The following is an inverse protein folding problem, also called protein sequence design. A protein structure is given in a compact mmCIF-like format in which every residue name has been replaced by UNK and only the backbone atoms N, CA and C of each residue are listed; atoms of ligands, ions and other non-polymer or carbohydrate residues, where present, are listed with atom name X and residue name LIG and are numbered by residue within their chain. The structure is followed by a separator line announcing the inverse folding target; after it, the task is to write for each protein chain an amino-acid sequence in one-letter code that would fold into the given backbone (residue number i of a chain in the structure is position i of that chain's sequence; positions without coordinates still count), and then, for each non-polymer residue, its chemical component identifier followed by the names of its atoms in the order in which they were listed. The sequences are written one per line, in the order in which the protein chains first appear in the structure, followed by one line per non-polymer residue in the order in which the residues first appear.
data_IF_638064094584
#
_entry.id   IF_638064094584
#
_cell.length_a   1.000
_cell.length_b   1.000
_cell.length_c   1.000
_cell.angle_alpha   90.00
_cell.angle_beta   90.00
_cell.angle_gamma   90.00
#
_symmetry.space_group_name_H-M   'P 1'
#
loop_
_entity.id
_entity.type
_entity.pdbx_description
1 polymer ?
#
# COMPACT_ATOMS: atom_id res chain seq x y z
N UNK A 1 5.85 35.89 9.61
CA UNK A 1 6.43 36.41 10.69
C UNK A 1 7.46 35.04 11.27
N UNK A 2 8.60 34.75 11.03
CA UNK A 2 9.32 33.48 12.34
C UNK A 2 10.15 33.84 12.61
N UNK A 3 10.41 33.26 14.12
CA UNK A 3 11.19 33.73 15.24
C UNK A 3 11.13 35.20 15.49
N UNK A 4 10.23 36.21 15.01
CA UNK A 4 10.27 37.57 15.00
C UNK A 4 10.83 38.30 13.66
N UNK A 5 11.19 37.45 13.12
CA UNK A 5 11.71 38.03 11.11
C UNK A 5 10.43 37.38 10.88
N UNK A 6 10.56 38.60 9.33
CA UNK A 6 9.44 38.68 8.22
C UNK A 6 10.37 38.48 7.09
N UNK A 7 9.91 36.85 6.97
CA UNK A 7 10.46 36.45 5.50
C UNK A 7 9.39 36.23 4.88
N UNK A 8 9.86 37.17 3.40
CA UNK A 8 8.96 37.07 2.17
C UNK A 8 8.98 35.81 1.11
N UNK A 9 7.86 34.89 0.75
CA UNK A 9 8.16 34.35 -0.09
C UNK A 9 6.72 34.58 -0.76
N UNK A 10 7.06 34.03 -1.87
CA UNK A 10 5.73 33.99 -3.09
C UNK A 10 4.88 33.22 -2.66
N UNK A 11 3.42 33.84 -2.22
CA UNK A 11 2.47 33.04 -2.10
C UNK A 11 1.64 32.18 -3.03
N UNK A 12 1.77 32.33 -4.64
CA UNK A 12 1.45 31.86 -5.43
C UNK A 12 2.67 30.38 -5.24
N UNK A 13 2.17 29.25 -5.19
CA UNK A 13 2.71 28.06 -4.88
C UNK A 13 3.00 27.28 -5.96
N UNK A 14 2.61 27.71 -6.89
CA UNK A 14 2.57 27.32 -8.85
C UNK A 14 3.67 27.97 -9.51
N UNK A 15 4.63 29.15 -8.46
CA UNK A 15 6.32 29.19 -8.83
C UNK A 15 6.79 28.79 -7.85
N UNK A 16 6.77 27.89 -6.92
CA UNK A 16 7.77 27.23 -5.96
C UNK A 16 8.20 26.02 -6.74
N UNK A 17 9.89 25.78 -6.76
CA UNK A 17 10.27 24.67 -7.34
C UNK A 17 10.15 23.21 -7.05
N UNK A 18 8.76 22.91 -6.80
CA UNK A 18 7.98 21.79 -6.55
C UNK A 18 8.35 20.72 -6.44
N UNK A 19 9.79 20.17 -7.64
CA UNK A 19 10.37 18.94 -7.73
C UNK A 19 11.20 18.93 -6.47
N UNK A 20 11.90 20.29 -5.95
CA UNK A 20 12.85 19.77 -4.86
C UNK A 20 12.47 19.47 -3.25
N UNK A 21 10.86 19.64 -3.25
CA UNK A 21 10.12 19.19 -1.78
C UNK A 21 10.26 17.99 -1.66
N UNK A 22 10.67 16.50 -2.08
CA UNK A 22 10.91 15.41 -2.29
C UNK A 22 12.81 15.32 -2.24
N UNK A 23 13.48 15.70 -3.25
CA UNK A 23 14.35 15.26 -3.71
C UNK A 23 15.84 16.40 -2.55
N UNK A 24 15.04 17.79 -1.79
CA UNK A 24 16.41 18.34 -1.25
C UNK A 24 15.10 19.99 -0.69
N UNK A 25 14.47 19.11 0.33
CA UNK A 25 13.78 20.10 0.87
C UNK A 25 14.63 21.21 1.93
N UNK A 26 15.82 21.35 1.91
CA UNK A 26 16.36 22.14 2.44
C UNK A 26 16.83 23.20 1.58
N UNK A 27 17.51 22.50 0.16
CA UNK A 27 17.66 23.50 -0.44
C UNK A 27 16.49 24.58 -1.41
N UNK A 28 15.06 23.89 -1.17
CA UNK A 28 13.83 24.03 -1.23
C UNK A 28 13.66 25.80 -0.40
N UNK A 29 13.91 25.86 1.07
CA UNK A 29 13.83 26.32 1.83
C UNK A 29 15.00 27.73 1.71
N UNK A 30 16.08 27.37 1.21
CA UNK A 30 17.36 28.62 0.76
C UNK A 30 16.94 28.88 -0.71
N UNK A 31 16.08 28.33 -1.49
CA UNK A 31 15.68 28.96 -2.83
C UNK A 31 14.37 29.73 -2.36
N UNK A 32 13.71 29.57 -1.26
CA UNK A 32 12.48 30.26 -0.60
C UNK A 32 13.16 31.21 0.00
N UNK A 33 14.27 31.50 0.51
CA UNK A 33 14.44 32.58 1.38
C UNK A 33 15.15 33.54 0.57
N UNK A 34 15.68 33.15 -0.71
CA UNK A 34 16.39 33.85 -2.30
C UNK A 34 17.25 35.04 -1.09
N UNK A 35 17.78 34.48 -0.86
CA UNK A 35 19.59 35.54 0.43
C UNK A 35 18.79 36.29 1.26
N UNK A 36 17.47 36.19 2.47
CA UNK A 36 16.94 36.82 3.22
C UNK A 36 17.54 36.04 5.02
N UNK A 37 17.75 36.62 5.45
CA UNK A 37 17.96 35.46 7.06
C UNK A 37 16.90 35.05 7.17
N UNK A 38 16.91 33.96 7.74
CA UNK A 38 15.99 33.03 7.95
C UNK A 38 15.71 32.88 9.18
N UNK A 39 16.37 33.89 10.27
CA UNK A 39 15.80 34.01 11.82
C UNK A 39 16.66 32.96 12.86
N UNK A 40 17.47 32.12 11.85
CA UNK A 40 18.23 31.21 12.54
C UNK A 40 19.55 31.57 13.34
N UNK A 41 19.76 31.07 14.60
CA UNK A 41 20.99 31.31 15.59
C UNK A 41 22.25 31.19 15.05
N UNK A 42 23.35 31.11 15.89
CA UNK A 42 24.89 30.78 15.24
C UNK A 42 24.51 29.27 14.72
N UNK A 43 24.18 28.88 15.56
CA UNK A 43 24.18 27.03 15.54
C UNK A 43 22.34 26.70 14.24
N UNK A 44 22.79 26.60 13.68
CA UNK A 44 21.22 26.03 12.42
C UNK A 44 21.64 24.84 12.30
N UNK A 45 20.35 23.93 13.16
CA UNK A 45 19.84 22.68 12.70
C UNK A 45 18.91 22.12 11.48
N UNK A 46 18.79 20.64 11.91
CA UNK A 46 18.02 20.42 10.60
C UNK A 46 16.83 20.59 10.68
N UNK A 47 16.63 21.08 12.07
CA UNK A 47 15.11 21.12 12.74
C UNK A 47 14.72 22.48 12.54
N UNK A 48 15.85 23.33 12.27
CA UNK A 48 15.31 24.98 12.26
C UNK A 48 14.68 24.67 10.49
N UNK A 49 15.30 24.38 9.83
CA UNK A 49 14.67 24.47 8.76
C UNK A 49 13.60 23.44 8.30
N UNK A 50 13.90 22.58 9.01
CA UNK A 50 12.26 22.05 9.17
C UNK A 50 10.83 22.78 9.93
N UNK A 51 11.23 23.57 10.59
CA UNK A 51 10.15 25.00 11.53
C UNK A 51 9.99 25.44 10.16
N UNK A 52 10.82 26.22 9.89
CA UNK A 52 10.99 27.35 9.14
C UNK A 52 9.90 26.71 7.52
N UNK A 53 10.16 25.67 6.90
CA UNK A 53 9.65 24.98 5.79
C UNK A 53 7.87 24.84 6.41
N UNK A 54 7.70 24.44 7.16
CA UNK A 54 6.26 24.61 7.84
C UNK A 54 5.37 25.53 7.87
N UNK A 55 6.44 26.99 8.63
CA UNK A 55 6.36 28.23 8.52
C UNK A 55 5.81 28.65 7.12
N UNK A 56 6.56 28.62 6.16
CA UNK A 56 6.14 28.72 4.59
C UNK A 56 4.99 28.34 4.29
N UNK A 57 4.78 26.97 4.32
CA UNK A 57 3.85 26.19 4.01
C UNK A 57 1.93 26.67 4.58
N UNK A 58 2.53 27.00 6.13
CA UNK A 58 1.40 27.57 6.64
C UNK A 58 0.66 29.63 6.03
N UNK A 59 1.90 30.03 5.56
CA UNK A 59 1.89 31.65 4.90
C UNK A 59 1.56 31.11 3.86
N UNK A 60 1.33 29.68 2.99
CA UNK A 60 0.76 30.03 1.53
C UNK A 60 -0.61 29.31 1.78
N UNK A 61 -0.67 28.91 2.93
CA UNK A 61 -2.58 28.30 3.46
C UNK A 61 -2.52 26.82 2.82
N UNK A 62 -1.04 26.01 3.03
CA UNK A 62 -0.80 24.38 2.82
C UNK A 62 -0.57 23.63 3.90
N UNK A 63 -0.93 24.32 5.53
CA UNK A 63 -0.44 23.60 6.59
C UNK A 63 -0.69 22.27 6.47
N UNK A 64 -0.18 21.70 7.67
CA UNK A 64 -0.46 20.10 8.06
C UNK A 64 -1.95 20.66 8.85
N UNK A 65 -3.10 18.82 8.73
CA UNK A 65 -4.16 19.41 9.68
C UNK A 65 -3.50 18.72 10.92
N UNK A 66 -4.23 19.50 12.21
CA UNK A 66 -4.11 19.23 13.55
C UNK A 66 -3.60 17.50 13.50
N UNK A 67 -4.83 17.10 13.14
CA UNK A 67 -4.82 15.52 13.31
C UNK A 67 -2.92 14.55 12.61
N UNK A 68 -2.52 15.26 12.30
CA UNK A 68 -1.28 14.27 11.46
C UNK A 68 -0.42 13.90 12.06
N UNK A 69 -0.22 13.30 12.50
CA UNK A 69 1.20 12.85 13.30
C UNK A 69 3.08 13.52 12.89
N UNK A 70 3.50 13.66 13.77
CA UNK A 70 4.48 14.54 13.92
C UNK A 70 5.91 13.29 12.91
N UNK A 71 6.31 13.73 12.26
CA UNK A 71 7.22 12.31 11.61
C UNK A 71 8.88 13.43 11.08
N UNK A 72 9.96 12.71 11.39
CA UNK A 72 10.62 13.48 11.18
C UNK A 72 11.53 13.91 9.96
N UNK A 73 10.85 13.04 9.02
CA UNK A 73 11.05 13.40 7.58
C UNK A 73 9.97 13.98 6.90
N UNK A 74 9.26 14.88 7.35
CA UNK A 74 7.88 15.85 7.24
C UNK A 74 8.51 17.34 6.61
N UNK A 75 8.38 17.58 5.77
CA UNK A 75 8.64 19.09 5.28
C UNK A 75 7.59 19.92 4.73
N UNK A 76 7.66 21.12 5.11
CA UNK A 76 6.69 22.25 3.51
C UNK A 76 5.38 21.61 4.18
N UNK A 77 4.99 21.29 5.35
CA UNK A 77 3.26 21.15 6.06
C UNK A 77 2.64 19.93 4.14
N UNK A 78 1.62 20.25 4.08
CA UNK A 78 0.44 19.35 3.43
C UNK A 78 1.65 19.31 2.01
N UNK A 79 2.14 20.08 1.19
CA UNK A 79 3.11 20.49 0.03
C UNK A 79 3.91 19.01 -0.76
N UNK A 80 3.77 18.32 0.34
CA UNK A 80 4.84 16.51 -0.25
C UNK A 80 3.53 15.90 -0.83
N UNK A 81 2.31 16.08 0.32
CA UNK A 81 0.99 15.38 0.07
C UNK A 81 0.25 15.66 -1.38
N UNK A 82 0.60 16.52 -1.47
CA UNK A 82 -0.08 17.40 -2.80
C UNK A 82 0.05 17.31 -4.05
N UNK A 83 1.49 16.97 -4.06
CA UNK A 83 2.60 17.44 -4.85
C UNK A 83 2.70 15.31 -5.43
N UNK A 84 2.41 14.51 -4.54
CA UNK A 84 2.37 13.52 -4.56
C UNK A 84 0.91 12.97 -5.05
N UNK A 85 -0.30 13.66 -5.18
CA UNK A 85 -1.65 13.64 -5.24
C UNK A 85 -1.36 13.97 -7.03
N UNK A 86 -1.09 15.02 -7.50
CA UNK A 86 -0.70 15.54 -8.42
C UNK A 86 0.03 14.90 -9.62
N UNK A 87 0.81 13.86 -9.52
CA UNK A 87 1.94 13.89 -9.90
C UNK A 87 1.48 11.77 -9.94
N UNK A 88 0.61 11.19 -9.00
CA UNK A 88 0.46 9.59 -8.75
C UNK A 88 -1.22 9.75 -9.06
N UNK A 89 -1.99 10.49 -8.99
CA UNK A 89 -3.61 10.29 -8.92
C UNK A 89 -4.39 11.65 -9.67
N UNK A 90 -3.86 11.83 -10.66
CA UNK A 90 -4.52 13.84 -11.36
C UNK A 90 -5.70 12.86 -12.03
N UNK A 91 -5.82 11.68 -12.44
CA UNK A 91 -7.50 11.78 -13.29
C UNK A 91 -8.38 11.46 -11.87
N UNK A 92 -7.82 10.52 -10.45
CA UNK A 92 -8.27 10.44 -9.23
C UNK A 92 -9.22 12.19 -8.28
N UNK A 93 -7.91 12.78 -8.77
CA UNK A 93 -7.79 14.23 -8.44
C UNK A 93 -9.31 14.85 -8.88
N UNK A 94 -9.00 14.86 -10.46
CA UNK A 94 -9.89 15.35 -11.46
C UNK A 94 -11.45 14.77 -11.05
N UNK A 95 -11.48 13.67 -11.00
CA UNK A 95 -13.03 12.74 -10.42
C UNK A 95 -13.22 13.48 -9.26
N UNK A 96 -12.89 13.31 -8.14
CA UNK A 96 -13.12 13.84 -6.74
C UNK A 96 -13.07 15.39 -6.97
N UNK A 97 -12.75 16.31 -7.61
CA UNK A 97 -12.97 17.69 -7.71
C UNK A 97 -14.11 17.73 -8.26
N UNK A 98 -14.38 17.24 -9.35
CA UNK A 98 -15.97 17.30 -9.85
C UNK A 98 -16.72 16.80 -8.77
N UNK A 99 -16.96 15.84 -8.60
CA UNK A 99 -17.52 14.23 -8.06
C UNK A 99 -18.21 15.13 -6.56
N UNK A 100 -17.57 15.67 -5.19
CA UNK A 100 -17.59 16.84 -4.40
C UNK A 100 -18.03 17.81 -4.51
N UNK A 101 -16.87 18.94 -5.53
CA UNK A 101 -16.88 19.77 -5.23
C UNK A 101 -17.66 20.62 -6.77
N UNK A 102 -18.16 20.18 -7.46
CA UNK A 102 -18.18 20.62 -9.23
C UNK A 102 -17.02 21.59 -9.84
N UNK A 103 -15.94 21.23 -9.31
CA UNK A 103 -14.76 21.96 -9.65
C UNK A 103 -14.26 21.43 -11.17
N UNK A 104 -14.23 21.99 -12.08
CA UNK A 104 -13.08 21.33 -13.14
C UNK A 104 -11.64 21.29 -12.77
N UNK A 105 -11.06 20.36 -12.90
CA UNK A 105 -9.45 20.57 -12.84
C UNK A 105 -8.75 21.10 -14.13
N UNK A 106 -9.47 21.33 -14.96
CA UNK A 106 -8.92 21.92 -16.27
C UNK A 106 -8.72 23.45 -15.71
N UNK A 107 -9.28 24.00 -14.76
CA UNK A 107 -9.32 25.58 -14.66
C UNK A 107 -7.91 25.56 -13.75
N UNK A 108 -7.29 24.75 -13.42
CA UNK A 108 -5.89 25.06 -12.86
C UNK A 108 -4.57 24.88 -14.21
N UNK A 109 -5.21 24.72 -15.46
CA UNK A 109 -4.28 25.67 -16.45
C UNK A 109 -4.67 26.71 -17.19
N UNK A 110 -5.71 27.18 -16.66
CA UNK A 110 -6.16 28.83 -16.94
C UNK A 110 -5.84 29.49 -15.72
N UNK A 111 -5.41 29.42 -14.68
CA UNK A 111 -4.58 29.74 -13.67
C UNK A 111 -6.00 30.31 -12.57
N UNK A 112 -7.19 29.89 -12.96
CA UNK A 112 -8.86 29.77 -12.25
C UNK A 112 -8.84 28.87 -10.77
N UNK A 113 -8.17 27.72 -11.03
CA UNK A 113 -8.12 26.92 -9.82
C UNK A 113 -6.24 26.96 -9.28
N UNK A 114 -6.49 27.25 -8.39
CA UNK A 114 -4.43 27.33 -7.67
C UNK A 114 -4.92 25.88 -7.11
N UNK A 115 -3.36 25.57 -6.63
CA UNK A 115 -3.00 24.87 -5.69
C UNK A 115 -3.06 24.51 -4.26
N UNK A 116 -3.20 25.87 -3.75
CA UNK A 116 -3.77 26.24 -2.44
C UNK A 116 -5.57 25.85 -2.14
N UNK A 117 -6.31 26.40 -3.35
CA UNK A 117 -7.71 25.76 -3.61
C UNK A 117 -7.53 24.19 -3.58
N UNK A 118 -6.55 23.73 -4.63
CA UNK A 118 -7.15 22.17 -4.65
C UNK A 118 -6.91 21.50 -3.28
N UNK A 119 -5.84 22.20 -2.55
CA UNK A 119 -5.37 21.51 -1.10
C UNK A 119 -6.47 21.39 -0.85
N UNK A 120 -7.38 22.84 0.04
CA UNK A 120 -8.67 22.79 0.56
C UNK A 120 -9.84 21.94 0.38
N UNK A 121 -10.10 21.90 -0.78
CA UNK A 121 -10.64 20.45 -1.63
C UNK A 121 -10.05 19.27 -1.11
N UNK A 122 -9.26 18.68 -1.28
CA UNK A 122 -8.58 17.73 -1.17
C UNK A 122 -7.96 16.72 0.43
N UNK A 123 -7.70 17.99 1.45
CA UNK A 123 -7.11 17.74 2.58
C UNK A 123 -8.34 17.15 3.47
N UNK A 124 -9.42 17.10 3.16
CA UNK A 124 -10.24 16.39 3.98
C UNK A 124 -11.34 15.15 3.16
N UNK A 125 -10.69 14.69 2.09
CA UNK A 125 -11.52 14.08 1.35
C UNK A 125 -12.45 12.85 2.14
N UNK A 126 -13.94 12.10 2.12
CA UNK A 126 -13.94 10.86 2.52
C UNK A 126 -13.31 9.81 2.43
N UNK A 127 -13.41 8.87 3.15
CA UNK A 127 -12.55 7.23 2.58
C UNK A 127 -12.71 6.53 1.59
N UNK A 128 -14.46 6.67 0.95
CA UNK A 128 -14.82 6.46 -0.27
C UNK A 128 -14.02 7.30 -1.48
N UNK A 129 -13.54 8.57 -1.44
CA UNK A 129 -12.76 9.33 -2.61
C UNK A 129 -12.09 8.50 -3.31
N UNK A 130 -12.43 8.25 -4.62
CA UNK A 130 -11.42 7.94 -5.91
C UNK A 130 -9.98 7.87 -5.14
N UNK A 131 -9.60 9.14 -4.89
CA UNK A 131 -7.58 9.22 -4.19
C UNK A 131 -7.45 8.48 -3.43
N UNK A 132 -8.02 8.66 -2.37
CA UNK A 132 -8.50 8.23 -1.30
C UNK A 132 -8.57 6.15 -1.12
N UNK A 133 -8.93 5.91 -1.84
CA UNK A 133 -8.82 4.12 -2.25
C UNK A 133 -7.63 4.41 -3.37
N UNK A 134 -7.41 4.99 -4.26
CA UNK A 134 -6.07 5.05 -5.02
C UNK A 134 -4.67 4.63 -4.03
N UNK A 135 -4.93 6.08 -3.10
CA UNK A 135 -3.62 5.94 -2.15
C UNK A 135 -3.25 4.28 -1.08
N UNK A 136 -4.38 3.90 -1.25
CA UNK A 136 -5.07 2.93 -0.51
C UNK A 136 -5.07 1.28 -1.07
N UNK A 137 -4.48 1.58 -2.05
CA UNK A 137 -4.49 -0.14 -3.02
C UNK A 137 -5.83 -0.13 -3.49
N UNK A 138 -6.27 0.64 -3.87
CA UNK A 138 -7.29 0.58 -4.20
C UNK A 138 -9.30 -0.13 -3.89
N UNK A 139 -8.40 0.12 -2.33
CA UNK A 139 -9.88 -0.40 -1.10
C UNK A 139 -10.01 0.84 -0.37
N UNK A 140 -11.47 0.74 -0.25
CA UNK A 140 -11.92 2.05 1.04
C UNK A 140 -10.82 1.77 2.66
N UNK A 141 -10.32 3.35 3.06
CA UNK A 141 -9.98 3.65 4.50
C UNK A 141 -10.59 2.87 5.06
N UNK A 142 -10.17 1.56 6.35
CA UNK A 142 -11.12 1.41 7.52
C UNK A 142 -11.64 2.28 8.40
N UNK A 143 -12.94 2.61 8.31
CA UNK A 143 -13.69 3.78 9.43
C UNK A 143 -13.46 2.80 10.70
N UNK A 144 -13.64 4.00 11.56
CA UNK A 144 -14.43 3.53 12.86
C UNK A 144 -15.74 2.26 13.26
N UNK A 145 -16.12 2.50 12.07
CA UNK A 145 -17.44 1.94 11.82
C UNK A 145 -17.40 0.50 11.32
N UNK A 146 -16.30 0.62 10.75
CA UNK A 146 -16.14 -0.93 9.88
C UNK A 146 -14.90 -1.70 11.09
N UNK A 147 -14.22 -0.92 12.03
CA UNK A 147 -13.73 -1.37 13.31
C UNK A 147 -14.69 -1.96 14.08
N UNK A 148 -15.56 -1.22 14.52
CA UNK A 148 -16.60 -2.10 15.11
C UNK A 148 -17.05 -3.42 14.84
N UNK A 149 -17.54 -2.74 13.78
CA UNK A 149 -18.51 -4.10 13.27
C UNK A 149 -17.58 -5.45 12.80
N UNK A 150 -16.60 -5.26 13.15
CA UNK A 150 -14.82 -6.30 12.30
C UNK A 150 -15.05 -7.01 13.84
N UNK A 151 -15.09 -6.16 15.04
CA UNK A 151 -15.20 -6.94 16.16
C UNK A 151 -16.29 -7.69 17.02
N UNK A 152 -17.49 -7.47 17.06
CA UNK A 152 -18.99 -7.46 16.72
C UNK A 152 -19.03 -8.75 16.14
N UNK A 153 -18.06 -9.00 14.48
CA UNK A 153 -18.49 -10.56 14.23
C UNK A 153 -17.63 -11.76 14.72
N UNK A 154 -15.94 -11.17 15.23
CA UNK A 154 -14.95 -11.92 16.44
C UNK A 154 -15.75 -12.13 16.93
N UNK A 155 -17.00 -11.26 18.00
CA UNK A 155 -17.47 -11.73 19.35
C UNK A 155 -18.15 -12.48 18.92
N UNK A 156 -18.77 -12.24 18.16
CA UNK A 156 -20.06 -13.15 17.94
C UNK A 156 -20.02 -14.98 16.94
N UNK A 157 -18.67 -15.24 16.22
CA UNK A 157 -18.38 -16.33 15.28
C UNK A 157 -17.07 -16.89 16.07
N UNK A 158 -15.96 -16.08 17.08
CA UNK A 158 -15.33 -16.52 17.73
C UNK A 158 -13.76 -16.17 16.39
N UNK A 159 -14.10 -16.02 14.94
CA UNK A 159 -13.62 -15.75 14.04
C UNK A 159 -13.17 -14.23 13.39
N UNK A 160 -11.90 -14.17 12.92
CA UNK A 160 -11.26 -12.58 12.80
C UNK A 160 -11.73 -12.36 11.53
N UNK A 161 -12.33 -11.07 11.30
CA UNK A 161 -13.16 -10.56 9.71
C UNK A 161 -12.27 -10.92 8.98
N UNK A 162 -12.21 -11.64 7.48
CA UNK A 162 -11.43 -11.91 6.50
C UNK A 162 -10.62 -10.65 6.36
N UNK A 163 -11.17 -9.16 6.22
CA UNK A 163 -11.21 -8.18 5.43
C UNK A 163 -10.91 -7.32 6.20
N UNK A 164 -10.57 -7.26 7.47
CA UNK A 164 -9.83 -6.84 8.09
C UNK A 164 -8.38 -6.22 8.26
N UNK A 165 -7.98 -5.32 8.48
CA UNK A 165 -6.32 -4.88 8.00
C UNK A 165 -5.89 -5.55 9.46
N UNK A 166 -4.73 -6.30 8.84
CA UNK A 166 -4.02 -7.13 10.18
C UNK A 166 -2.99 -5.92 10.81
N UNK A 167 -3.26 -6.33 12.30
CA UNK A 167 -2.15 -5.78 12.59
C UNK A 167 -0.39 -5.97 12.39
N UNK A 168 1.13 -5.05 12.73
CA UNK A 168 2.14 -5.52 12.07
C UNK A 168 2.74 -6.65 12.39
N UNK A 169 1.92 -6.86 13.61
CA UNK A 169 2.58 -8.54 14.61
C UNK A 169 1.62 -9.63 13.96
N UNK A 170 0.42 -9.09 13.89
CA UNK A 170 -0.61 -10.51 12.73
C UNK A 170 -0.18 -10.75 11.61
N UNK A 171 0.14 -9.41 10.85
CA UNK A 171 0.81 -9.69 9.44
C UNK A 171 2.16 -10.34 9.64
N UNK A 172 3.15 -10.66 10.63
CA UNK A 172 4.20 -11.30 10.96
C UNK A 172 3.96 -12.93 10.74
N UNK A 173 3.09 -12.91 12.16
CA UNK A 173 2.58 -14.55 11.72
C UNK A 173 1.94 -14.89 10.98
N UNK A 174 0.86 -13.93 10.19
CA UNK A 174 -0.01 -14.46 9.15
C UNK A 174 1.15 -14.99 7.70
N UNK A 175 2.56 -13.92 7.84
CA UNK A 175 3.40 -13.97 6.70
C UNK A 175 4.01 -15.49 6.64
N UNK A 176 4.50 -16.07 8.40
CA UNK A 176 5.40 -16.74 9.15
C UNK A 176 4.56 -18.55 8.68
N UNK A 177 3.12 -18.34 9.04
CA UNK A 177 2.36 -19.35 8.70
C UNK A 177 2.00 -19.69 7.18
N UNK A 178 1.73 -19.04 6.48
CA UNK A 178 1.85 -19.10 5.04
C UNK A 178 3.21 -19.50 4.47
N UNK A 179 4.07 -19.04 4.56
CA UNK A 179 5.41 -19.78 4.37
C UNK A 179 5.49 -21.78 5.12
N UNK A 180 5.12 -21.16 6.12
CA UNK A 180 5.77 -22.67 6.97
C UNK A 180 4.57 -23.77 5.93
N UNK A 181 3.25 -22.71 5.84
CA UNK A 181 2.30 -23.64 4.60
C UNK A 181 2.58 -24.02 3.57
N UNK A 182 3.63 -23.46 2.80
CA UNK A 182 4.08 -23.67 1.33
C UNK A 182 5.15 -25.03 1.64
N UNK A 183 6.18 -24.80 2.47
CA UNK A 183 6.93 -25.74 2.59
C UNK A 183 6.48 -27.05 2.73
N UNK A 184 5.01 -26.29 3.47
CA UNK A 184 4.62 -28.34 4.15
C UNK A 184 4.13 -28.82 2.48
N UNK A 185 3.55 -27.97 2.34
CA UNK A 185 2.89 -28.29 0.71
C UNK A 185 4.05 -28.64 -0.33
N UNK A 186 5.29 -27.72 -0.11
CA UNK A 186 6.23 -28.75 -0.93
C UNK A 186 7.19 -29.75 -0.72
N UNK A 187 7.18 -30.13 0.65
CA UNK A 187 7.58 -30.87 1.07
C UNK A 187 6.58 -32.26 0.99
N UNK A 188 5.33 -32.30 0.94
CA UNK A 188 4.45 -32.97 0.03
C UNK A 188 4.41 -33.61 -1.36
N UNK A 189 4.56 -32.57 -1.84
CA UNK A 189 4.84 -32.66 -3.45
C UNK A 189 6.16 -33.70 -4.04
N UNK A 190 7.01 -33.21 -2.68
CA UNK A 190 8.30 -34.08 -3.17
C UNK A 190 8.57 -35.68 -3.02
N UNK A 191 7.00 -35.79 -1.78
CA UNK A 191 7.07 -37.25 -1.32
C UNK A 191 6.27 -37.96 -1.93
N UNK A 192 5.26 -37.00 -2.47
CA UNK A 192 4.62 -37.54 -4.13
C UNK A 192 5.17 -38.07 -4.95
N UNK A 193 6.12 -37.52 -5.50
CA UNK A 193 6.81 -37.69 -6.65
C UNK A 193 8.44 -38.90 -6.23
N UNK A 194 8.98 -38.40 -5.00
CA UNK A 194 8.58 -40.21 -4.63
C UNK A 194 8.59 -41.29 -4.48
N UNK A 195 7.50 -41.60 -3.98
CA UNK A 195 6.50 -42.52 -4.10
C UNK A 195 6.05 -43.23 -5.52
N UNK A 196 5.96 -42.00 -6.44
CA UNK A 196 5.61 -42.23 -7.86
C UNK A 196 7.06 -42.40 -8.57
N UNK A 197 8.12 -42.00 -8.56
CA UNK A 197 9.42 -42.85 -8.63
C UNK A 197 9.34 -44.37 -8.60
N UNK A 198 9.15 -44.52 -7.07
CA UNK A 198 9.27 -46.07 -6.74
C UNK A 198 8.08 -46.50 -6.93
N UNK A 199 7.21 -46.05 -7.44
CA UNK A 199 6.12 -47.13 -8.43
C UNK A 199 5.87 -47.28 -9.19
N UNK A 200 7.09 -47.28 -10.14
CA UNK A 200 7.45 -47.48 -11.33
C UNK A 200 7.79 -48.86 -11.50
N UNK A 201 6.83 -49.65 -12.42
CA UNK A 201 7.26 -50.96 -12.25
C UNK A 201 8.62 -51.48 -12.87
N UNK A 202 9.64 -51.53 -12.57
CA UNK A 202 10.39 -52.64 -13.22
C UNK A 202 9.67 -54.40 -12.91
N UNK A 203 9.61 -54.93 -13.97
CA UNK A 203 9.56 -55.94 -14.19
C UNK A 203 8.28 -56.51 -14.26
N UNK A 204 7.74 -57.73 -15.24
CA UNK A 204 6.15 -57.32 -16.18
C UNK A 204 4.91 -58.16 -15.29
N UNK A 205 4.00 -57.17 -15.71
CA UNK A 205 2.72 -58.23 -15.02
C UNK A 205 2.32 -58.95 -16.20
N UNK A 206 2.92 -59.24 -17.31
CA UNK A 206 2.46 -60.11 -18.33
C UNK A 206 2.93 -61.57 -17.34
N UNK A 207 4.21 -61.76 -16.83
CA UNK A 207 4.51 -62.98 -16.54
C UNK A 207 3.24 -63.47 -15.35
N UNK A 208 3.16 -62.93 -14.20
CA UNK A 208 2.19 -63.64 -13.27
C UNK A 208 0.94 -63.64 -13.87
N UNK A 209 0.24 -63.13 -14.83
CA UNK A 209 -1.31 -63.33 -15.89
C UNK A 209 -1.04 -64.79 -16.70
N UNK A 210 -0.09 -64.74 -16.99
CA UNK A 210 0.12 -65.88 -18.30
C UNK A 210 0.35 -66.98 -17.46
N UNK A 211 1.22 -66.87 -15.90
CA UNK A 211 1.18 -68.13 -14.88
C UNK A 211 0.01 -68.51 -14.34
N UNK A 212 -0.82 -67.32 -13.99
CA UNK A 212 -2.34 -67.63 -13.32
C UNK A 212 -3.18 -68.29 -14.34
N UNK A 213 -3.03 -68.10 -15.80
CA UNK A 213 -3.82 -68.27 -16.99
C UNK A 213 -3.37 -69.90 -17.49
N UNK A 214 -1.98 -70.45 -17.47
CA UNK A 214 -1.17 -71.47 -17.30
C UNK A 214 -1.71 -72.68 -16.39
N UNK A 215 -1.65 -72.14 -15.39
CA UNK A 215 -2.14 -72.83 -13.98
C UNK A 215 -3.73 -73.53 -14.11
N UNK A 216 -4.76 -72.50 -14.50
CA UNK A 216 -5.95 -72.70 -14.58
C UNK A 216 -6.17 -73.52 -15.90
N UNK A 217 -5.52 -73.62 -17.33
CA UNK A 217 -5.58 -74.50 -18.05
C UNK A 217 -4.84 -76.04 -17.91
N UNK A 218 -3.95 -76.14 -16.86
CA UNK A 218 -3.61 -77.33 -16.09
C UNK A 218 -4.96 -77.83 -15.11
N UNK A 219 -5.50 -77.48 -14.29
CA UNK A 219 -6.40 -77.66 -13.69
C UNK A 219 -8.03 -77.93 -14.71
N UNK A 220 -7.74 -77.47 -15.16
CA UNK A 220 -9.56 -77.48 -16.11
C UNK A 220 -8.86 -78.69 -17.50
N UNK A 221 -8.07 -79.26 -17.44
CA UNK A 221 -7.33 -79.98 -18.47
C UNK A 221 -7.18 -81.86 -17.49
N UNK A 222 -7.46 -81.67 -16.16
CA UNK A 222 -7.27 -82.77 -15.75
C UNK A 222 -8.57 -83.31 -15.33
N UNK A 223 -9.48 -82.63 -15.49
CA UNK A 223 -11.03 -82.79 -14.82
C UNK A 223 -11.76 -83.67 -15.57
N UNK A 224 -11.73 -83.91 -17.35
CA UNK A 224 -12.20 -84.35 -18.07
C UNK A 224 -11.40 -86.04 -18.16
N UNK A 225 -10.81 -87.06 -17.52
CA UNK A 225 -10.18 -88.05 -17.56
C UNK A 225 -10.51 -89.08 -16.28
N UNK A 226 -10.99 -88.99 -15.75
CA UNK A 226 -11.78 -89.71 -14.69
C UNK A 226 -13.41 -90.39 -15.09
N UNK A 227 -13.69 -90.85 -15.92
CA UNK A 227 -14.87 -92.14 -16.08
C UNK A 227 -14.59 -93.25 -16.49
#
# INVERSE_FOLDING_TARGET
MFRGHTIRVPLNLEVWPLHLVRQNPIRLVDYLLNGQEGGFGDEVTVDDYRELSDAMAEAVGVSRLPETPDAPDQWFGGIPTLVNILENHEDDLASDLRHFWGVRYAERFTGTLSLREIWTYVRRLQPTSAIVRAQNGGKEQWTEHMFVTASVYQALTGEIYPGRPLKPEELAKAIEAMQAKAEHVATLREREAAYAAQSSPTAPAVSAMEQAIANRRQELGTAENHG
#
